data_IF_012106605852
#
_entry.id   IF_012106605852
#
_cell.length_a   1.000
_cell.length_b   1.000
_cell.length_c   1.000
_cell.angle_alpha   90.00
_cell.angle_beta   90.00
_cell.angle_gamma   90.00
#
_symmetry.space_group_name_H-M   'P 1'
#
loop_
_entity.id
_entity.type
_entity.pdbx_description
1 polymer ?
#
# COMPACT_ATOMS: atom_id res chain seq x y z
N UNK A 1 -33.58 51.86 31.38
CA UNK A 1 -33.48 51.23 32.27
C UNK A 1 -33.18 49.49 31.97
N UNK A 2 -33.11 48.90 30.19
CA UNK A 2 -33.44 47.27 30.46
C UNK A 2 -32.44 46.76 30.19
N UNK A 3 -31.93 45.73 30.42
CA UNK A 3 -30.63 44.91 30.40
C UNK A 3 -30.74 43.78 29.59
N UNK A 4 -29.85 43.59 28.44
CA UNK A 4 -29.34 42.50 27.97
C UNK A 4 -30.43 41.08 27.80
N UNK A 5 -29.74 40.48 26.57
CA UNK A 5 -29.78 38.93 26.00
C UNK A 5 -29.29 39.03 25.13
N UNK A 6 -27.70 39.22 25.26
CA UNK A 6 -26.73 38.81 24.19
C UNK A 6 -26.84 37.18 24.13
N UNK A 7 -27.02 36.87 22.93
CA UNK A 7 -27.41 35.69 22.78
C UNK A 7 -26.18 35.18 22.14
N UNK A 8 -24.85 34.49 22.99
CA UNK A 8 -23.54 34.27 22.63
C UNK A 8 -24.07 32.41 21.98
N UNK A 9 -24.10 32.57 20.66
CA UNK A 9 -23.93 31.17 20.00
C UNK A 9 -22.76 30.92 20.46
N UNK A 10 -22.60 30.07 21.31
CA UNK A 10 -21.57 28.89 21.62
C UNK A 10 -21.76 27.81 20.35
N UNK A 11 -21.23 28.02 19.46
CA UNK A 11 -20.92 26.76 18.32
C UNK A 11 -20.16 26.27 18.75
N UNK A 12 -20.43 24.66 19.03
CA UNK A 12 -19.50 23.93 19.82
C UNK A 12 -19.02 23.32 18.10
N UNK A 13 -17.65 23.52 17.98
CA UNK A 13 -16.90 22.94 16.74
C UNK A 13 -16.52 21.47 17.31
N UNK A 14 -16.91 20.22 17.29
CA UNK A 14 -16.93 18.78 17.69
C UNK A 14 -15.68 19.26 16.90
N UNK A 15 -14.30 18.28 17.24
CA UNK A 15 -13.45 17.97 16.50
C UNK A 15 -14.19 16.71 15.65
N UNK A 16 -13.74 16.74 14.20
CA UNK A 16 -13.97 15.81 13.15
C UNK A 16 -12.81 15.18 13.39
N UNK A 17 -12.32 14.02 13.85
CA UNK A 17 -11.65 13.01 14.41
C UNK A 17 -11.61 12.25 12.90
N UNK A 18 -10.90 12.29 11.75
CA UNK A 18 -10.64 11.94 10.63
C UNK A 18 -10.47 9.85 11.16
N UNK A 19 -11.33 9.32 10.71
CA UNK A 19 -11.26 8.01 10.44
C UNK A 19 -10.15 7.70 10.65
N UNK A 20 -9.74 6.44 11.12
CA UNK A 20 -8.21 5.41 11.01
C UNK A 20 -8.52 5.19 9.47
N UNK A 21 -7.85 4.75 8.85
CA UNK A 21 -7.79 4.20 7.28
C UNK A 21 -6.83 3.35 7.35
N UNK A 22 -7.59 2.21 6.59
CA UNK A 22 -6.49 0.94 6.13
C UNK A 22 -6.17 0.52 4.59
N UNK A 23 -5.66 -0.21 4.69
CA UNK A 23 -5.13 -1.24 3.80
C UNK A 23 -3.72 -1.81 3.34
N UNK A 24 -3.79 -3.15 2.08
CA UNK A 24 -2.97 -3.76 1.96
C UNK A 24 -2.09 -3.08 0.69
N UNK A 25 -0.87 -3.51 1.02
CA UNK A 25 -0.18 -3.33 -0.66
C UNK A 25 0.80 -4.47 -0.71
N UNK A 26 0.61 -5.76 -1.65
CA UNK A 26 1.24 -6.82 -1.55
C UNK A 26 1.06 -7.80 -2.91
N UNK A 27 1.65 -8.15 -2.87
CA UNK A 27 1.88 -9.33 -4.16
C UNK A 27 1.46 -10.91 -4.22
N UNK A 28 0.96 -11.73 -5.72
CA UNK A 28 0.62 -12.83 -5.42
C UNK A 28 1.65 -13.72 -6.62
N UNK A 29 2.65 -14.43 -6.34
CA UNK A 29 3.36 -15.37 -7.42
C UNK A 29 3.30 -16.42 -7.92
N UNK A 30 3.55 -16.86 -9.07
CA UNK A 30 3.48 -17.65 -9.97
C UNK A 30 4.85 -18.59 -9.54
N UNK A 31 5.56 -19.62 -8.96
CA UNK A 31 6.82 -20.64 -8.92
C UNK A 31 6.73 -20.78 -10.36
N UNK A 32 6.03 -21.04 -10.70
CA UNK A 32 6.75 -22.03 -12.25
C UNK A 32 6.46 -21.05 -13.74
N UNK A 33 6.04 -19.93 -13.35
CA UNK A 33 5.50 -19.02 -14.62
C UNK A 33 6.91 -18.23 -15.36
N UNK A 34 6.99 -18.68 -16.52
CA UNK A 34 8.94 -18.25 -16.73
C UNK A 34 8.30 -17.19 -17.75
N UNK A 35 6.98 -16.57 -18.06
CA UNK A 35 6.97 -15.12 -18.76
C UNK A 35 5.28 -14.75 -18.09
N UNK A 36 5.00 -15.03 -16.74
CA UNK A 36 4.04 -14.16 -15.94
C UNK A 36 3.96 -14.49 -14.18
N UNK A 37 5.21 -13.67 -13.65
CA UNK A 37 4.93 -14.24 -12.39
C UNK A 37 5.04 -13.54 -11.42
N UNK A 38 4.25 -12.68 -11.53
CA UNK A 38 3.77 -11.72 -9.94
C UNK A 38 2.58 -10.77 -10.66
N UNK A 39 1.37 -10.88 -9.47
CA UNK A 39 0.21 -9.97 -9.55
C UNK A 39 0.25 -9.09 -8.64
N UNK A 40 0.71 -7.52 -8.77
CA UNK A 40 0.66 -6.52 -7.43
C UNK A 40 -1.39 -6.40 -7.17
N UNK A 41 -1.07 -6.27 -6.10
CA UNK A 41 -2.85 -5.92 -5.78
C UNK A 41 -2.57 -5.13 -4.27
N UNK A 42 -3.37 -3.63 -4.80
CA UNK A 42 -3.86 -2.96 -3.52
C UNK A 42 -5.26 -3.36 -3.06
N UNK A 43 -5.80 -2.61 -1.59
CA UNK A 43 -6.92 -2.79 -1.39
C UNK A 43 -7.70 -1.21 -2.34
N UNK A 44 -8.91 -0.93 -1.80
CA UNK A 44 -9.16 0.08 -1.42
C UNK A 44 -9.15 1.04 -0.77
N UNK A 45 -8.70 2.44 -0.93
CA UNK A 45 -8.56 3.46 -0.03
C UNK A 45 -9.25 3.81 1.25
N UNK A 46 -9.04 4.81 1.78
CA UNK A 46 -9.93 4.68 3.35
C UNK A 46 -10.88 3.60 3.64
N UNK A 47 -10.34 2.54 3.27
CA UNK A 47 -11.31 1.38 4.25
C UNK A 47 -10.80 1.09 5.30
N UNK A 48 -12.03 0.32 5.98
CA UNK A 48 -11.99 0.10 7.36
C UNK A 48 -10.55 -1.12 7.64
N UNK A 49 -10.23 -1.70 8.97
CA UNK A 49 -9.17 -2.46 8.65
C UNK A 49 -10.07 -4.04 8.19
N UNK A 50 -11.58 -4.38 8.85
CA UNK A 50 -12.36 -5.55 8.55
C UNK A 50 -12.49 -5.58 6.62
N UNK A 51 -12.66 -4.35 5.73
CA UNK A 51 -12.22 -4.09 4.46
C UNK A 51 -11.47 -4.31 3.80
N UNK A 52 -10.11 -4.27 4.34
CA UNK A 52 -8.73 -4.30 3.55
C UNK A 52 -8.35 -5.33 4.14
N UNK A 53 -8.53 -6.17 5.03
CA UNK A 53 -8.41 -7.37 5.41
C UNK A 53 -9.12 -8.46 4.24
N UNK A 54 -10.53 -8.88 4.48
CA UNK A 54 -10.91 -9.05 3.79
C UNK A 54 -11.19 -8.96 2.50
N UNK A 55 -10.49 -7.83 1.75
CA UNK A 55 -10.61 -8.21 0.49
C UNK A 55 -9.14 -8.43 -0.09
N UNK A 56 -7.80 -8.29 0.63
CA UNK A 56 -6.80 -9.28 0.74
C UNK A 56 -6.80 -10.49 0.61
N UNK A 57 -7.25 -11.00 1.66
CA UNK A 57 -7.87 -12.65 1.69
C UNK A 57 -8.51 -13.24 0.47
N UNK A 58 -9.79 -12.23 0.48
CA UNK A 58 -10.49 -12.97 -0.76
C UNK A 58 -9.43 -12.67 -2.69
N UNK A 59 -8.51 -12.18 -2.30
CA UNK A 59 -7.63 -11.54 -3.68
C UNK A 59 -6.97 -13.04 -3.12
N UNK A 60 -5.98 -13.30 -2.19
CA UNK A 60 -5.21 -14.44 -2.28
C UNK A 60 -5.95 -15.65 -2.32
N UNK A 61 -7.14 -16.01 -1.62
CA UNK A 61 -7.91 -17.22 -1.89
C UNK A 61 -8.29 -17.16 -3.77
N UNK A 62 -8.55 -16.28 -4.58
CA UNK A 62 -9.18 -16.58 -5.76
C UNK A 62 -7.86 -16.84 -6.61
N UNK A 63 -6.49 -15.89 -6.27
CA UNK A 63 -5.53 -16.43 -6.77
C UNK A 63 -5.41 -17.78 -7.27
N UNK A 64 -5.42 -18.70 -5.42
CA UNK A 64 -4.60 -19.63 -5.48
C UNK A 64 -5.62 -20.78 -6.12
N UNK A 65 -6.64 -20.61 -5.88
CA UNK A 65 -8.13 -21.05 -6.90
C UNK A 65 -7.73 -20.85 -8.42
N UNK A 66 -7.97 -20.51 -8.77
CA UNK A 66 -7.51 -20.23 -10.04
C UNK A 66 -6.35 -20.67 -10.53
N UNK A 67 -5.23 -20.76 -9.93
CA UNK A 67 -3.60 -21.30 -10.19
C UNK A 67 -3.15 -22.40 -9.07
N UNK A 68 -3.81 -23.21 -9.07
CA UNK A 68 -3.18 -24.09 -7.75
C UNK A 68 -2.05 -25.43 -8.18
N UNK A 69 -0.88 -24.56 -7.49
CA UNK A 69 0.51 -25.28 -7.34
C UNK A 69 1.24 -24.50 -5.93
N UNK A 70 1.98 -25.91 -5.72
CA UNK A 70 1.85 -25.95 -4.04
C UNK A 70 2.91 -24.60 -3.93
N UNK A 71 3.97 -24.61 -4.80
CA UNK A 71 4.81 -23.31 -4.40
C UNK A 71 4.00 -21.63 -4.68
N UNK A 72 3.05 -21.42 -5.39
CA UNK A 72 1.91 -20.77 -5.09
C UNK A 72 1.87 -19.50 -4.19
N UNK A 73 1.64 -18.35 -4.09
CA UNK A 73 1.29 -17.64 -2.87
C UNK A 73 1.13 -16.54 -2.59
N UNK A 74 0.61 -15.91 -2.28
CA UNK A 74 0.34 -14.18 -1.84
C UNK A 74 1.71 -14.24 -0.89
N UNK A 75 2.55 -12.51 -1.12
CA UNK A 75 3.25 -12.45 -0.04
C UNK A 75 3.67 -11.18 -0.24
N UNK A 76 4.75 -10.63 0.33
CA UNK A 76 4.80 -8.80 0.50
C UNK A 76 3.74 -8.46 1.19
N UNK A 77 2.72 -8.61 2.07
CA UNK A 77 1.47 -8.30 2.66
C UNK A 77 1.74 -7.03 3.37
N UNK A 78 1.87 -6.26 3.18
CA UNK A 78 1.82 -4.57 3.95
C UNK A 78 0.97 -4.58 3.90
N UNK A 79 0.40 -4.33 5.44
CA UNK A 79 -0.76 -3.47 6.57
C UNK A 79 -0.21 -2.32 6.43
N UNK A 80 -1.21 -1.43 6.12
CA UNK A 80 -0.91 0.61 6.05
C UNK A 80 -2.24 0.65 6.92
N UNK A 81 -1.85 1.75 8.01
CA UNK A 81 -2.40 2.49 8.63
C UNK A 81 -2.33 3.94 8.66
N UNK A 82 -2.77 4.32 8.44
CA UNK A 82 -2.95 6.18 7.80
C UNK A 82 -1.24 5.66 7.00
N UNK A 83 -1.11 5.75 6.11
CA UNK A 83 0.20 5.23 5.60
C UNK A 83 -0.01 4.98 4.16
N UNK A 84 0.92 5.27 3.35
CA UNK A 84 1.59 4.92 2.28
C UNK A 84 2.74 4.09 2.43
N UNK A 85 2.79 3.05 1.04
CA UNK A 85 3.36 2.51 0.51
C UNK A 85 4.31 2.06 -0.77
N UNK A 86 5.27 2.06 -1.09
CA UNK A 86 5.67 1.81 -2.58
C UNK A 86 6.29 0.35 -3.05
N UNK A 87 6.48 0.29 -3.51
CA UNK A 87 7.49 -1.46 -3.76
C UNK A 87 8.15 -1.11 -5.37
N UNK A 88 9.52 -1.26 -5.33
CA UNK A 88 10.48 -1.03 -6.55
C UNK A 88 11.30 -2.58 -6.46
N UNK A 89 11.50 -2.87 -7.69
CA UNK A 89 12.25 -3.94 -8.17
C UNK A 89 13.49 -4.05 -8.72
N UNK A 90 14.28 -4.78 -8.70
CA UNK A 90 15.37 -4.97 -9.96
C UNK A 90 14.89 -5.73 -11.68
N UNK A 91 14.80 -4.52 -12.13
CA UNK A 91 14.29 -5.38 -14.05
C UNK A 91 15.13 -6.41 -14.42
N UNK A 92 16.53 -6.26 -13.95
CA UNK A 92 17.21 -7.03 -14.68
C UNK A 92 17.34 -8.25 -14.04
N UNK A 93 16.60 -8.60 -12.67
CA UNK A 93 16.82 -9.75 -12.25
C UNK A 93 15.38 -10.69 -12.76
N UNK A 94 15.13 -10.03 -13.87
CA UNK A 94 13.62 -10.55 -14.59
C UNK A 94 12.08 -10.37 -13.88
N UNK A 95 11.46 -10.84 -13.26
CA UNK A 95 9.99 -10.53 -13.03
C UNK A 95 9.87 -9.86 -11.74
N UNK A 96 9.18 -9.62 -11.18
CA UNK A 96 8.81 -9.70 -9.68
C UNK A 96 8.49 -10.88 -9.23
N UNK A 97 9.52 -11.02 -7.95
CA UNK A 97 9.72 -12.27 -7.13
C UNK A 97 9.57 -11.93 -5.66
N UNK A 98 9.40 -12.69 -4.65
CA UNK A 98 9.47 -12.82 -3.42
C UNK A 98 10.83 -12.11 -2.83
N UNK A 99 12.36 -12.39 -3.65
CA UNK A 99 13.19 -12.18 -3.33
C UNK A 99 14.14 -11.18 -3.98
N UNK A 100 13.32 -10.32 -4.68
CA UNK A 100 13.65 -9.31 -5.55
C UNK A 100 12.76 -7.89 -5.39
N UNK A 101 11.56 -7.96 -4.24
CA UNK A 101 11.26 -6.54 -4.32
C UNK A 101 11.42 -6.00 -3.16
N UNK A 102 11.19 -4.28 -2.81
CA UNK A 102 12.05 -4.11 -1.66
C UNK A 102 10.81 -2.95 -1.58
N UNK A 103 10.34 -2.93 -0.39
CA UNK A 103 9.09 -2.17 0.36
C UNK A 103 9.45 -1.10 1.17
N UNK A 104 8.96 0.31 0.61
CA UNK A 104 9.13 1.09 1.79
C UNK A 104 7.54 1.92 2.03
N UNK A 105 7.42 1.86 3.57
CA UNK A 105 6.19 2.69 3.56
C UNK A 105 6.57 3.79 4.80
N UNK A 106 5.39 4.73 4.80
CA UNK A 106 5.27 6.27 5.64
C UNK A 106 4.25 7.16 4.99
N UNK A 107 4.32 8.51 5.63
CA UNK A 107 3.34 8.76 5.29
C UNK A 107 3.32 9.98 4.37
N UNK A 108 4.19 10.14 3.52
CA UNK A 108 4.52 11.07 2.23
C UNK A 108 4.94 10.22 1.13
N UNK A 109 4.19 10.39 0.45
CA UNK A 109 3.94 9.67 -0.76
C UNK A 109 5.34 9.64 -1.96
N UNK A 110 5.60 11.01 -1.92
CA UNK A 110 6.59 10.49 -2.95
C UNK A 110 7.94 10.36 -1.97
N UNK A 111 8.29 10.46 -0.59
CA UNK A 111 9.53 9.78 -0.12
C UNK A 111 9.32 8.58 0.22
N UNK A 112 8.01 8.08 0.48
CA UNK A 112 8.06 6.56 -0.42
C UNK A 112 8.39 6.01 -1.05
N UNK A 113 8.11 6.31 -2.43
CA UNK A 113 8.57 5.88 -3.81
C UNK A 113 10.33 5.64 -3.93
N UNK A 114 10.97 7.12 -3.17
CA UNK A 114 12.41 7.49 -3.28
C UNK A 114 12.50 6.09 -2.65
N UNK A 115 12.16 6.24 -1.08
CA UNK A 115 13.01 5.07 -0.13
C UNK A 115 12.95 3.99 -0.53
N UNK A 116 12.02 3.06 -1.06
CA UNK A 116 11.81 1.82 -2.16
C UNK A 116 12.90 1.89 -3.52
N UNK A 117 12.72 2.86 -4.12
CA UNK A 117 13.71 2.65 -4.85
C UNK A 117 14.90 2.89 -4.34
N UNK A 118 16.00 3.89 -3.92
CA UNK A 118 16.65 3.70 -3.09
C UNK A 118 17.24 2.46 -2.64
N UNK A 119 16.52 1.52 -1.86
CA UNK A 119 16.86 0.30 -0.94
C UNK A 119 17.11 -0.64 -2.31
N UNK A 120 15.91 -0.75 -3.39
CA UNK A 120 16.06 -1.43 -4.47
C UNK A 120 17.68 -1.87 -5.30
N UNK A 121 18.50 -0.13 -5.07
CA UNK A 121 19.19 0.54 -6.21
C UNK A 121 20.52 -0.37 -5.02
N UNK A 122 20.51 0.47 -3.63
CA UNK A 122 21.44 -0.17 -3.11
C UNK A 122 21.76 -1.53 -3.45
N UNK A 123 20.91 -2.35 -3.38
CA UNK A 123 20.72 -4.21 -3.10
C UNK A 123 21.32 -4.41 -4.52
N UNK A 124 21.20 -3.62 -5.56
CA UNK A 124 21.79 -3.99 -7.17
C UNK A 124 23.00 -3.06 -7.11
N UNK A 125 23.32 -2.93 -5.97
CA UNK A 125 25.06 -2.16 -6.39
C UNK A 125 25.02 -0.90 -6.96
N UNK A 126 24.24 -0.51 -7.22
CA UNK A 126 23.93 1.23 -7.96
C UNK A 126 23.80 0.84 -9.51
N UNK A 127 23.51 0.05 -9.85
CA UNK A 127 22.89 0.00 -11.08
C UNK A 127 21.48 0.38 -11.47
N UNK A 128 21.81 0.96 -12.48
CA UNK A 128 20.55 1.75 -12.77
C UNK A 128 19.40 0.91 -13.20
N UNK A 129 18.56 0.00 -12.85
CA UNK A 129 17.44 -0.91 -13.32
C UNK A 129 16.14 -0.99 -12.33
N UNK A 130 16.34 -0.44 -11.29
CA UNK A 130 15.76 -0.24 -10.34
C UNK A 130 14.09 0.72 -10.79
N UNK A 131 12.76 -0.11 -11.06
CA UNK A 131 11.99 0.84 -11.05
C UNK A 131 10.83 0.53 -9.98
N UNK A 132 9.95 1.76 -9.68
CA UNK A 132 9.01 1.83 -8.86
C UNK A 132 7.68 0.97 -9.64
N UNK A 133 7.48 -0.28 -9.33
CA UNK A 133 6.26 -1.29 -9.80
C UNK A 133 4.95 -0.37 -9.13
N UNK A 134 4.48 -0.10 -8.00
CA UNK A 134 3.99 0.09 -7.42
C UNK A 134 3.57 0.89 -6.15
N UNK A 135 2.36 2.29 -6.09
CA UNK A 135 2.92 3.01 -4.60
C UNK A 135 0.88 3.10 -4.79
N UNK A 136 1.11 2.94 -3.03
CA UNK A 136 -0.62 3.20 -2.84
C UNK A 136 -0.64 3.81 -1.29
N UNK A 137 -1.38 4.55 -0.71
CA UNK A 137 -1.90 5.18 0.39
C UNK A 137 -3.37 4.61 0.67
N UNK A 138 -3.54 4.21 1.81
CA UNK A 138 -4.76 3.79 2.90
C UNK A 138 -5.61 4.71 3.19
N UNK A 139 -5.12 5.79 2.71
CA UNK A 139 -5.76 7.08 2.69
C UNK A 139 -5.67 7.62 1.40
N UNK A 140 -6.86 8.24 0.62
CA UNK A 140 -6.78 9.35 -0.74
C UNK A 140 -6.18 10.51 -0.27
N UNK A 141 -6.17 11.20 0.65
CA UNK A 141 -5.86 12.83 0.95
C UNK A 141 -4.43 12.68 1.60
N UNK A 142 -3.43 11.15 1.68
CA UNK A 142 -2.42 10.99 1.80
C UNK A 142 -1.59 11.12 0.50
N UNK A 143 -2.09 11.51 -0.57
CA UNK A 143 -1.37 11.24 -2.27
C UNK A 143 -0.96 12.78 -2.42
N UNK A 144 -1.79 13.70 -1.80
CA UNK A 144 -1.31 15.10 -2.08
C UNK A 144 -0.40 16.05 -0.91
N UNK A 145 0.16 15.57 -0.22
CA UNK A 145 1.75 15.80 0.63
C UNK A 145 2.78 15.81 0.17
#
# INVERSE_FOLDING_TARGET
>A
MFKKCAWLLYAISLPIMAADTYGYLGFWHHANASSAATHTRTTAENATLAQAQQQWDDFCREMNFRQPEQENGCFGATLLHNQCAAAAFDTRRGLLKPNNVYIAVGKNMRQVQHEAQQQCEQAAQGESACEVETAFCSNSDLYQE
#
